data_IF_859877729792
#
_entry.id   IF_859877729792
#
_cell.length_a   1.000
_cell.length_b   1.000
_cell.length_c   1.000
_cell.angle_alpha   90.00
_cell.angle_beta   90.00
_cell.angle_gamma   90.00
#
_symmetry.space_group_name_H-M   'P 1'
#
loop_
_entity.id
_entity.type
_entity.pdbx_description
1 polymer ?
#
# COMPACT_ATOMS: atom_id res chain seq x y z
N UNK A 1 -67.70 16.33 65.41
CA UNK A 1 -66.06 15.87 65.52
C UNK A 1 -65.60 15.04 64.24
N UNK A 2 -66.60 14.25 64.05
CA UNK A 2 -66.00 13.09 62.71
C UNK A 2 -65.90 13.34 61.36
N UNK A 3 -66.82 14.39 61.20
CA UNK A 3 -66.63 15.05 59.94
C UNK A 3 -65.30 16.16 59.84
N UNK A 4 -65.49 16.67 60.69
CA UNK A 4 -63.93 17.66 60.61
C UNK A 4 -62.92 16.95 60.52
N UNK A 5 -62.56 15.84 61.60
CA UNK A 5 -60.98 15.47 61.57
C UNK A 5 -61.14 14.56 59.78
N UNK A 6 -61.83 14.27 59.39
CA UNK A 6 -62.22 14.07 58.16
C UNK A 6 -61.49 14.97 56.97
N UNK A 7 -61.70 15.96 56.98
CA UNK A 7 -61.82 17.14 56.19
C UNK A 7 -60.40 17.38 56.17
N UNK A 8 -60.08 17.58 57.69
CA UNK A 8 -58.61 17.73 57.99
C UNK A 8 -57.43 16.79 57.51
N UNK A 9 -57.75 15.56 57.16
CA UNK A 9 -57.06 14.53 57.22
C UNK A 9 -57.33 14.48 55.24
N UNK A 10 -58.28 15.05 54.84
CA UNK A 10 -57.63 14.83 53.28
C UNK A 10 -57.23 16.29 53.00
N UNK A 11 -57.30 17.57 53.55
CA UNK A 11 -56.72 18.82 53.38
C UNK A 11 -54.86 18.45 53.17
N UNK A 12 -54.75 17.47 54.96
CA UNK A 12 -53.56 17.88 54.58
C UNK A 12 -52.92 16.32 54.20
N UNK A 13 -53.36 15.25 53.27
CA UNK A 13 -52.86 14.43 52.16
C UNK A 13 -53.13 14.95 50.78
N UNK A 14 -54.02 16.10 50.64
CA UNK A 14 -53.57 17.01 49.36
C UNK A 14 -52.39 18.18 49.15
N UNK A 15 -51.85 18.48 50.78
CA UNK A 15 -51.00 19.65 50.92
C UNK A 15 -49.76 18.79 50.72
N UNK A 16 -49.34 17.27 51.31
CA UNK A 16 -48.55 16.19 51.19
C UNK A 16 -48.12 16.15 49.62
N UNK A 17 -49.25 15.64 49.02
CA UNK A 17 -49.46 15.58 47.60
C UNK A 17 -48.84 16.38 46.75
N UNK A 18 -49.21 17.85 47.06
CA UNK A 18 -48.86 19.11 45.95
C UNK A 18 -47.41 18.96 46.61
N UNK A 19 -46.51 19.10 47.75
CA UNK A 19 -45.38 19.03 47.74
C UNK A 19 -44.62 17.84 47.36
N UNK A 20 -44.58 16.61 47.31
CA UNK A 20 -44.20 15.93 46.32
C UNK A 20 -44.27 15.89 45.12
N UNK A 21 -45.75 16.12 44.29
CA UNK A 21 -45.32 17.02 43.30
C UNK A 21 -44.57 17.75 42.65
N UNK A 22 -44.24 18.89 43.90
CA UNK A 22 -43.18 20.36 43.71
C UNK A 22 -41.96 19.36 43.78
N UNK A 23 -41.57 18.54 44.44
CA UNK A 23 -39.88 17.73 44.67
C UNK A 23 -39.86 17.07 43.53
N UNK A 24 -40.72 16.72 42.97
CA UNK A 24 -41.04 15.65 41.63
C UNK A 24 -40.50 16.40 40.21
N UNK A 25 -41.14 17.88 40.22
CA UNK A 25 -40.63 18.41 38.91
C UNK A 25 -39.66 19.21 39.12
N UNK A 26 -39.05 19.60 40.53
CA UNK A 26 -37.69 19.98 40.53
C UNK A 26 -36.60 19.56 40.06
N UNK A 27 -36.61 17.55 40.43
CA UNK A 27 -35.71 16.51 40.12
C UNK A 27 -36.11 16.20 38.54
N UNK A 28 -37.29 16.37 37.70
CA UNK A 28 -37.36 16.02 36.74
C UNK A 28 -36.55 17.49 35.68
N UNK A 29 -36.38 18.49 36.11
CA UNK A 29 -35.58 19.97 35.51
C UNK A 29 -34.73 19.88 36.04
N UNK A 30 -34.18 19.64 37.00
CA UNK A 30 -32.53 19.10 37.31
C UNK A 30 -32.22 18.11 35.96
N UNK A 31 -32.80 17.03 36.05
CA UNK A 31 -32.87 15.56 35.32
C UNK A 31 -32.62 16.07 33.93
N UNK A 32 -33.42 16.73 33.49
CA UNK A 32 -33.68 17.56 31.82
C UNK A 32 -32.40 18.46 31.52
N UNK A 33 -32.37 19.42 32.59
CA UNK A 33 -30.85 20.24 32.47
C UNK A 33 -29.78 19.68 32.26
N UNK A 34 -29.60 18.20 33.24
CA UNK A 34 -28.58 17.55 32.50
C UNK A 34 -28.19 16.45 31.45
N UNK A 35 -29.68 16.16 31.14
CA UNK A 35 -29.74 15.56 29.62
C UNK A 35 -29.41 16.42 28.74
N UNK A 36 -29.77 17.57 28.66
CA UNK A 36 -29.51 18.96 27.82
C UNK A 36 -28.01 19.45 28.07
N UNK A 37 -27.19 19.35 28.92
CA UNK A 37 -25.83 19.43 28.85
C UNK A 37 -24.89 18.32 28.43
N UNK A 38 -25.45 16.83 28.38
CA UNK A 38 -25.03 16.05 27.96
C UNK A 38 -25.26 15.43 26.15
N UNK A 39 -26.68 16.02 25.74
CA UNK A 39 -26.60 16.09 24.77
C UNK A 39 -25.57 17.33 23.78
N UNK A 40 -25.17 18.26 24.56
CA UNK A 40 -24.82 19.60 24.08
C UNK A 40 -22.99 18.46 24.15
N UNK A 41 -22.25 17.61 24.75
CA UNK A 41 -21.17 17.06 24.55
C UNK A 41 -21.47 16.18 23.72
N UNK A 42 -22.07 15.60 23.40
CA UNK A 42 -22.59 14.35 22.31
C UNK A 42 -22.50 15.17 21.22
N UNK A 43 -23.23 16.34 20.67
CA UNK A 43 -23.10 16.70 19.37
C UNK A 43 -21.73 17.76 19.34
N UNK A 44 -20.76 18.05 20.04
CA UNK A 44 -19.45 18.33 19.92
C UNK A 44 -18.77 17.23 19.40
N UNK A 45 -18.85 15.97 20.07
CA UNK A 45 -18.27 15.10 20.04
C UNK A 45 -18.35 14.05 18.50
N UNK A 46 -19.81 14.20 18.20
CA UNK A 46 -20.46 13.85 16.69
C UNK A 46 -19.59 14.61 15.83
N UNK A 47 -19.69 15.92 15.47
CA UNK A 47 -18.89 16.43 15.00
C UNK A 47 -17.53 16.50 14.84
N UNK A 48 -17.18 16.62 16.37
CA UNK A 48 -15.62 16.26 15.56
C UNK A 48 -15.35 14.51 15.02
N UNK A 49 -16.10 13.58 15.45
CA UNK A 49 -16.36 12.41 14.96
C UNK A 49 -16.48 12.63 12.96
N UNK A 50 -17.07 13.34 12.65
CA UNK A 50 -17.53 13.80 11.51
C UNK A 50 -16.40 14.09 10.43
N UNK A 51 -15.77 15.21 11.27
CA UNK A 51 -14.50 15.76 10.65
C UNK A 51 -13.71 14.45 10.34
N UNK A 52 -12.91 14.33 11.64
CA UNK A 52 -12.14 12.90 11.49
C UNK A 52 -12.78 11.98 10.11
N UNK A 53 -13.87 11.36 9.54
CA UNK A 53 -13.88 10.68 8.83
C UNK A 53 -13.89 11.16 7.70
N UNK A 54 -14.10 12.57 7.59
CA UNK A 54 -14.15 13.22 6.43
C UNK A 54 -12.26 13.56 5.62
N UNK A 55 -11.60 13.46 6.83
CA UNK A 55 -10.06 13.25 6.92
C UNK A 55 -9.46 12.05 6.17
N UNK A 56 -9.90 11.32 7.20
CA UNK A 56 -9.38 10.15 6.43
C UNK A 56 -10.19 9.91 5.29
N UNK A 57 -11.13 10.28 4.72
CA UNK A 57 -12.36 9.58 3.20
C UNK A 57 -10.86 10.36 2.67
N UNK A 58 -10.78 11.73 2.35
CA UNK A 58 -9.30 12.29 1.76
C UNK A 58 -8.03 11.68 1.63
N UNK A 59 -7.73 11.39 2.95
CA UNK A 59 -6.44 10.25 2.88
C UNK A 59 -6.88 9.11 1.94
N UNK A 60 -7.55 8.43 2.01
CA UNK A 60 -8.21 6.83 1.35
C UNK A 60 -8.57 7.39 0.23
N UNK A 61 -8.68 9.10 -0.44
CA UNK A 61 -8.58 8.94 -1.87
C UNK A 61 -7.23 9.26 -2.19
N UNK A 62 -6.44 9.43 -1.55
CA UNK A 62 -5.08 10.04 -2.00
C UNK A 62 -4.17 8.24 -1.99
N UNK A 63 -4.55 7.88 -1.32
CA UNK A 63 -3.89 6.35 -1.12
C UNK A 63 -4.61 5.25 -2.63
N UNK A 64 -5.40 5.52 -2.77
CA UNK A 64 -6.05 4.99 -3.94
C UNK A 64 -5.75 5.82 -5.21
N UNK A 65 -5.33 6.83 -5.41
CA UNK A 65 -4.63 7.25 -6.32
C UNK A 65 -3.13 6.88 -6.61
N UNK A 66 -2.28 6.44 -5.48
CA UNK A 66 -1.10 6.35 -5.55
C UNK A 66 -0.50 4.71 -5.60
N UNK A 67 -1.70 4.07 -5.11
CA UNK A 67 -1.92 2.28 -5.40
C UNK A 67 -2.02 1.91 -6.65
N UNK A 68 -2.60 2.82 -7.12
CA UNK A 68 -2.95 3.12 -9.17
C UNK A 68 -2.27 3.48 -9.67
N UNK A 69 -0.82 5.10 -9.30
CA UNK A 69 0.19 5.11 -9.80
C UNK A 69 1.39 3.75 -9.77
N UNK A 70 1.32 3.24 -8.76
CA UNK A 70 2.19 2.40 -8.27
C UNK A 70 2.34 0.71 -9.31
N UNK A 71 0.79 0.53 -9.39
CA UNK A 71 0.38 -0.88 -10.27
C UNK A 71 1.08 0.16 -11.73
N UNK A 72 0.74 1.10 -12.35
CA UNK A 72 0.84 0.98 -13.41
C UNK A 72 2.36 1.30 -13.63
N UNK A 73 3.47 2.18 -12.20
CA UNK A 73 4.96 1.89 -12.19
C UNK A 73 5.21 0.28 -12.70
N UNK A 74 4.66 -0.84 -11.53
CA UNK A 74 4.59 -2.34 -11.30
C UNK A 74 5.01 -2.48 -12.99
N UNK A 75 3.54 -2.28 -13.69
CA UNK A 75 3.20 -3.04 -14.99
C UNK A 75 4.58 -2.56 -15.70
N UNK A 76 4.77 -1.43 -15.99
CA UNK A 76 6.22 -0.72 -16.87
C UNK A 76 7.07 -1.30 -16.29
N UNK A 77 7.74 -1.57 -15.28
CA UNK A 77 8.73 -2.33 -15.10
C UNK A 77 9.09 -3.77 -15.43
N UNK A 78 8.22 -4.70 -15.29
CA UNK A 78 7.65 -5.91 -15.81
C UNK A 78 7.81 -5.92 -16.96
N UNK A 79 7.29 -4.81 -17.96
CA UNK A 79 7.62 -4.95 -19.60
C UNK A 79 8.76 -4.41 -19.72
N UNK A 80 9.58 -3.60 -19.00
CA UNK A 80 11.08 -3.20 -18.98
C UNK A 80 12.20 -4.62 -19.44
N UNK A 81 11.56 -5.52 -17.58
CA UNK A 81 12.14 -6.58 -17.65
C UNK A 81 12.34 -7.35 -18.72
N UNK A 82 11.27 -7.85 -19.33
CA UNK A 82 10.44 -8.99 -20.59
C UNK A 82 11.70 -8.36 -21.20
N UNK A 83 11.56 -7.25 -21.98
CA UNK A 83 12.44 -5.99 -22.82
C UNK A 83 13.97 -6.25 -22.64
N UNK A 84 14.19 -6.34 -21.31
CA UNK A 84 15.44 -6.97 -20.93
C UNK A 84 16.36 -8.24 -21.47
N UNK A 85 14.81 -9.20 -21.17
CA UNK A 85 15.39 -10.77 -20.87
C UNK A 85 15.39 -10.64 -22.42
N UNK A 86 14.38 -10.14 -23.29
CA UNK A 86 14.90 -10.55 -25.01
C UNK A 86 15.95 -9.78 -25.62
N UNK A 87 16.30 -8.92 -25.26
CA UNK A 87 17.93 -8.24 -25.37
C UNK A 87 19.05 -9.47 -25.13
N UNK A 88 18.86 -9.39 -23.88
CA UNK A 88 19.77 -10.43 -23.38
C UNK A 88 19.97 -11.88 -24.13
N UNK A 89 18.52 -12.51 -24.33
CA UNK A 89 18.97 -13.75 -25.32
C UNK A 89 19.61 -13.30 -26.73
N UNK A 90 19.00 -12.30 -27.62
CA UNK A 90 19.83 -12.12 -28.84
C UNK A 90 21.65 -12.02 -28.76
N UNK A 91 21.75 -11.15 -27.64
CA UNK A 91 22.88 -10.34 -27.33
C UNK A 91 23.98 -12.30 -27.28
N UNK A 92 22.92 -13.36 -26.41
CA UNK A 92 23.79 -14.38 -26.01
C UNK A 92 24.19 -15.19 -27.72
N UNK A 93 23.13 -15.33 -28.35
CA UNK A 93 23.08 -16.04 -29.77
C UNK A 93 23.89 -15.59 -30.71
N UNK A 94 24.36 -13.99 -30.53
CA UNK A 94 25.38 -13.28 -31.27
C UNK A 94 26.60 -13.86 -30.61
N UNK A 95 26.95 -13.59 -29.28
CA UNK A 95 28.18 -14.54 -28.44
C UNK A 95 28.50 -15.82 -28.80
N UNK A 96 27.68 -16.39 -29.35
CA UNK A 96 27.49 -18.07 -30.00
C UNK A 96 28.03 -17.83 -30.76
N UNK A 97 27.36 -17.29 -32.22
CA UNK A 97 28.05 -17.27 -33.21
C UNK A 97 29.18 -16.68 -33.73
N UNK A 98 29.51 -15.77 -32.33
CA UNK A 98 30.91 -15.50 -32.51
C UNK A 98 31.89 -16.89 -32.17
N UNK A 99 31.88 -17.18 -31.09
CA UNK A 99 32.20 -18.45 -30.67
C UNK A 99 32.43 -19.36 -31.74
N UNK A 100 31.41 -20.07 -32.49
CA UNK A 100 31.24 -20.20 -33.43
C UNK A 100 32.73 -20.29 -34.53
N UNK A 101 32.29 -18.88 -34.88
CA UNK A 101 33.36 -18.42 -35.81
C UNK A 101 34.54 -18.21 -35.63
N UNK A 102 35.02 -18.28 -34.66
CA UNK A 102 36.38 -17.99 -33.94
C UNK A 102 37.12 -19.68 -33.88
N UNK A 103 36.11 -20.41 -33.37
CA UNK A 103 36.64 -21.31 -33.51
C UNK A 103 37.29 -22.40 -35.17
N UNK A 104 35.93 -22.04 -35.95
CA UNK A 104 36.05 -21.91 -37.19
C UNK A 104 37.65 -21.38 -38.11
N UNK A 105 37.60 -20.39 -37.28
CA UNK A 105 39.28 -19.76 -37.57
C UNK A 105 40.31 -20.11 -37.03
N UNK A 106 40.55 -20.80 -36.16
CA UNK A 106 41.65 -21.61 -35.20
C UNK A 106 41.62 -22.62 -35.88
N UNK A 107 40.58 -23.66 -36.71
CA UNK A 107 40.70 -24.77 -37.32
C UNK A 107 42.04 -24.34 -38.65
N UNK A 108 41.42 -23.08 -39.37
CA UNK A 108 41.61 -23.03 -40.55
C UNK A 108 43.05 -22.19 -40.18
N UNK A 109 43.56 -21.70 -39.51
CA UNK A 109 45.13 -21.16 -38.75
C UNK A 109 46.20 -22.15 -38.55
N UNK A 110 45.48 -23.20 -37.73
CA UNK A 110 46.09 -24.78 -37.52
C UNK A 110 46.62 -25.46 -38.99
N UNK A 111 45.25 -25.47 -39.83
CA UNK A 111 45.74 -26.13 -41.06
C UNK A 111 46.68 -25.27 -41.85
N UNK A 112 46.86 -23.81 -41.79
CA UNK A 112 47.46 -22.79 -42.45
C UNK A 112 49.00 -23.11 -41.89
N UNK A 113 49.75 -23.35 -40.36
CA UNK A 113 50.60 -23.32 -39.92
C UNK A 113 50.90 -25.26 -40.01
N UNK A 114 50.39 -26.28 -40.20
CA UNK A 114 50.78 -27.10 -41.23
C UNK A 114 51.36 -26.99 -42.11
N UNK A 115 50.33 -26.62 -43.22
CA UNK A 115 50.97 -25.96 -44.32
C UNK A 115 52.49 -25.33 -44.75
N UNK A 116 52.55 -24.57 -43.84
CA UNK A 116 54.11 -23.60 -43.52
C UNK A 116 54.82 -24.64 -42.74
N UNK A 117 54.64 -25.78 -42.07
CA UNK A 117 56.13 -26.22 -41.55
C UNK A 117 56.28 -27.54 -42.62
N UNK A 118 55.17 -28.27 -43.44
CA UNK A 118 55.26 -29.11 -44.33
C UNK A 118 56.15 -28.27 -45.78
N UNK A 119 55.96 -27.26 -45.64
CA UNK A 119 56.27 -26.17 -47.01
C UNK A 119 58.00 -26.01 -46.26
N UNK A 120 57.98 -26.12 -45.08
CA UNK A 120 59.31 -26.03 -44.94
C UNK A 120 60.37 -26.72 -44.90
N UNK A 121 59.79 -27.96 -44.78
CA UNK A 121 60.21 -29.54 -44.27
C UNK A 121 60.83 -29.49 -45.97
N UNK A 122 59.74 -29.52 -46.86
CA UNK A 122 59.85 -29.81 -48.20
C UNK A 122 61.20 -28.88 -48.88
N UNK A 123 61.20 -27.65 -48.57
CA UNK A 123 62.06 -26.55 -48.66
C UNK A 123 63.29 -27.03 -48.39
N UNK A 124 63.34 -27.48 -47.13
CA UNK A 124 64.91 -28.34 -46.48
C UNK A 124 65.12 -29.27 -47.84
N UNK A 125 64.22 -30.15 -48.11
CA UNK A 125 64.68 -31.14 -48.77
C UNK A 125 65.18 -30.73 -50.23
N UNK A 126 64.83 -29.62 -50.83
CA UNK A 126 65.31 -28.97 -51.97
C UNK A 126 66.60 -28.51 -51.41
N UNK A 127 66.58 -27.72 -50.52
CA UNK A 127 68.12 -27.04 -49.93
C UNK A 127 69.35 -28.25 -50.55
N UNK A 128 68.82 -29.41 -49.50
CA UNK A 128 69.83 -31.10 -49.85
C UNK A 128 70.23 -31.40 -51.01
N UNK A 129 68.86 -31.29 -51.89
CA UNK A 129 69.26 -31.87 -53.25
C UNK A 129 69.71 -30.67 -54.33
N UNK A 130 69.56 -29.67 -54.17
CA UNK A 130 70.61 -29.08 -54.54
C UNK A 130 71.87 -28.41 -54.51
N UNK A 131 72.01 -28.51 -52.95
CA UNK A 131 73.14 -29.14 -52.74
C UNK A 131 74.54 -30.20 -53.44
N UNK A 132 73.22 -31.33 -53.22
CA UNK A 132 73.82 -32.41 -53.84
C UNK A 132 74.07 -32.18 -55.36
N UNK A 133 73.49 -31.62 -56.02
CA UNK A 133 73.86 -31.21 -57.67
C UNK A 133 75.20 -30.25 -57.75
N UNK A 134 75.65 -29.73 -56.83
CA UNK A 134 76.79 -28.92 -57.01
C UNK A 134 76.43 -27.79 -57.68
N UNK A 135 77.30 -26.91 -58.97
CA UNK A 135 77.30 -26.02 -59.14
C UNK A 135 76.16 -25.53 -59.84
N UNK A 136 75.33 -27.08 -60.97
CA UNK A 136 74.49 -26.80 -61.21
C UNK A 136 73.31 -26.36 -60.21
N UNK A 137 73.10 -26.52 -59.18
CA UNK A 137 72.24 -26.54 -58.01
C UNK A 137 72.06 -25.09 -57.62
N UNK A 138 72.74 -24.47 -58.08
CA UNK A 138 72.96 -22.93 -57.08
C UNK A 138 71.61 -22.18 -57.30
N UNK A 139 70.99 -22.45 -58.51
CA UNK A 139 69.67 -21.36 -58.43
C UNK A 139 68.63 -22.08 -58.19
N UNK A 140 68.73 -23.27 -57.68
CA UNK A 140 67.66 -24.24 -56.76
C UNK A 140 67.68 -24.13 -55.55
N UNK A 141 69.06 -23.81 -54.90
CA UNK A 141 69.48 -23.32 -53.44
C UNK A 141 68.82 -22.59 -53.02
N UNK A 142 69.33 -20.68 -53.59
CA UNK A 142 68.29 -19.75 -53.60
C UNK A 142 67.15 -19.69 -53.77
N UNK A 143 66.33 -20.61 -54.50
CA UNK A 143 64.83 -20.51 -54.43
C UNK A 143 64.28 -21.56 -52.72
N UNK A 144 65.05 -22.71 -52.82
CA UNK A 144 64.79 -23.34 -51.59
C UNK A 144 65.06 -22.57 -50.42
N UNK A 145 65.89 -22.21 -50.23
CA UNK A 145 66.44 -20.98 -49.02
C UNK A 145 65.19 -20.00 -48.71
N UNK A 146 64.56 -19.38 -49.90
CA UNK A 146 63.76 -17.78 -49.90
C UNK A 146 62.68 -19.04 -49.41
N UNK A 147 62.00 -19.73 -50.33
CA UNK A 147 60.80 -20.94 -50.10
C UNK A 147 61.18 -20.83 -48.05
N UNK A 148 62.07 -21.72 -47.76
CA UNK A 148 62.21 -21.52 -46.55
C UNK A 148 61.68 -20.77 -45.50
N UNK A 149 62.66 -19.15 -45.68
CA UNK A 149 62.43 -18.45 -44.86
C UNK A 149 60.97 -17.78 -44.91
N UNK A 150 59.80 -17.63 -45.56
CA UNK A 150 59.07 -17.22 -46.39
C UNK A 150 57.75 -18.51 -45.55
N UNK A 151 58.28 -19.81 -45.09
CA UNK A 151 57.29 -20.69 -44.62
C UNK A 151 57.66 -20.95 -43.09
N UNK A 152 59.05 -20.35 -42.51
CA UNK A 152 59.44 -20.32 -41.52
C UNK A 152 58.35 -18.78 -40.95
N UNK A 153 58.92 -17.60 -41.62
CA UNK A 153 57.78 -16.17 -41.44
C UNK A 153 56.27 -16.75 -41.47
N UNK A 154 55.86 -17.27 -42.03
CA UNK A 154 54.13 -17.87 -41.93
C UNK A 154 53.96 -18.76 -40.86
N UNK A 155 54.32 -19.52 -40.44
CA UNK A 155 54.68 -20.31 -39.01
C UNK A 155 54.63 -19.98 -38.31
N UNK A 156 55.46 -18.36 -37.77
CA UNK A 156 55.52 -17.81 -37.06
C UNK A 156 53.86 -16.44 -36.57
N UNK A 157 53.77 -16.21 -38.07
CA UNK A 157 52.14 -15.37 -37.95
C UNK A 157 51.27 -16.01 -37.75
N UNK A 158 50.98 -17.19 -38.27
CA UNK A 158 50.36 -18.17 -37.62
C UNK A 158 49.73 -18.80 -36.54
N UNK A 159 51.53 -18.69 -35.99
CA UNK A 159 51.15 -18.73 -34.27
C UNK A 159 50.61 -17.34 -33.22
N UNK A 160 50.95 -16.37 -33.42
CA UNK A 160 50.65 -15.43 -32.86
C UNK A 160 49.07 -14.60 -33.59
N UNK A 161 48.61 -15.47 -34.66
CA UNK A 161 47.14 -15.29 -34.76
C UNK A 161 46.36 -16.30 -33.72
N UNK A 162 46.82 -17.45 -33.56
CA UNK A 162 46.59 -18.65 -32.94
C UNK A 162 46.33 -18.08 -31.30
N UNK A 163 47.17 -17.09 -31.13
CA UNK A 163 47.49 -16.76 -29.45
C UNK A 163 46.14 -15.74 -29.47
N UNK A 164 45.67 -14.96 -30.33
CA UNK A 164 45.02 -14.01 -30.83
C UNK A 164 43.62 -14.55 -31.21
N UNK A 165 43.21 -15.33 -31.43
CA UNK A 165 41.72 -16.27 -31.45
C UNK A 165 41.88 -17.04 -30.06
N UNK A 166 42.97 -17.45 -29.80
CA UNK A 166 42.04 -17.51 -28.23
C UNK A 166 42.11 -17.08 -26.85
N UNK A 167 42.75 -15.48 -26.95
CA UNK A 167 42.32 -13.97 -26.50
C UNK A 167 40.83 -14.08 -26.71
N UNK A 168 39.96 -13.99 -28.00
CA UNK A 168 39.11 -13.71 -28.63
C UNK A 168 37.81 -14.67 -27.85
N UNK A 169 38.56 -16.07 -27.99
CA UNK A 169 37.35 -16.83 -27.36
C UNK A 169 37.63 -17.11 -25.79
N UNK A 170 38.61 -16.83 -25.39
CA UNK A 170 38.05 -16.38 -23.99
C UNK A 170 37.44 -15.46 -23.72
N UNK A 171 37.32 -13.68 -24.08
CA UNK A 171 36.77 -13.15 -23.91
C UNK A 171 35.56 -12.94 -24.27
N UNK A 172 35.56 -13.60 -25.47
CA UNK A 172 33.79 -14.48 -25.74
C UNK A 172 33.00 -15.36 -24.75
N UNK A 173 33.64 -16.13 -24.34
CA UNK A 173 33.59 -17.13 -23.00
C UNK A 173 32.61 -16.08 -21.97
N UNK A 174 33.83 -15.22 -21.28
CA UNK A 174 33.51 -14.21 -20.27
C UNK A 174 32.44 -13.55 -20.23
N UNK A 175 31.88 -12.78 -21.82
CA UNK A 175 30.93 -12.07 -22.26
C UNK A 175 29.16 -13.21 -22.30
N UNK A 176 29.78 -14.19 -22.64
CA UNK A 176 28.48 -15.13 -22.18
C UNK A 176 28.09 -15.49 -21.05
N UNK A 177 29.24 -16.01 -20.34
CA UNK A 177 28.72 -16.21 -18.63
C UNK A 177 28.11 -14.76 -18.10
N UNK A 178 29.06 -13.34 -18.19
CA UNK A 178 28.29 -12.30 -17.72
C UNK A 178 26.88 -11.84 -18.40
N UNK A 179 26.47 -12.79 -19.41
CA UNK A 179 24.92 -12.37 -20.53
C UNK A 179 23.94 -13.16 -19.18
N UNK A 180 24.55 -14.80 -18.80
CA UNK A 180 23.78 -15.62 -18.15
C UNK A 180 23.92 -14.86 -16.88
N UNK A 181 24.14 -14.36 -15.95
CA UNK A 181 24.32 -13.86 -15.04
C UNK A 181 23.08 -12.74 -14.99
N UNK A 182 23.43 -11.64 -15.92
CA UNK A 182 22.32 -10.48 -16.62
C UNK A 182 20.61 -11.09 -16.68
N UNK A 183 20.83 -12.24 -17.40
CA UNK A 183 19.24 -13.09 -17.69
C UNK A 183 19.00 -13.20 -16.02
N UNK A 184 19.57 -14.32 -15.25
CA UNK A 184 18.66 -14.62 -13.95
C UNK A 184 18.52 -13.15 -13.25
N UNK A 185 19.30 -11.97 -13.23
CA UNK A 185 18.97 -11.19 -12.04
C UNK A 185 17.72 -9.90 -13.19
N UNK A 186 17.38 -10.58 -14.13
CA UNK A 186 16.24 -9.91 -14.82
C UNK A 186 14.95 -10.98 -14.57
N UNK A 187 15.13 -12.43 -14.42
CA UNK A 187 14.30 -13.09 -13.88
C UNK A 187 13.97 -12.79 -12.48
N UNK A 188 14.76 -12.96 -11.54
CA UNK A 188 14.41 -11.97 -10.38
C UNK A 188 13.22 -10.76 -10.17
N UNK A 189 14.08 -9.94 -11.12
CA UNK A 189 13.28 -8.54 -11.14
C UNK A 189 11.49 -8.77 -11.89
N UNK A 190 11.74 -9.73 -12.69
CA UNK A 190 10.31 -10.37 -12.85
C UNK A 190 9.44 -10.24 -12.48
N UNK A 191 10.31 -12.14 -11.18
CA UNK A 191 9.33 -12.35 -10.05
C UNK A 191 8.95 -10.98 -9.15
N UNK A 192 9.85 -10.23 -8.66
CA UNK A 192 9.68 -9.48 -7.52
C UNK A 192 8.62 -8.62 -7.83
N UNK A 193 8.67 -8.36 -9.46
CA UNK A 193 7.48 -7.06 -10.02
C UNK A 193 6.36 -7.78 -10.02
N UNK A 194 6.01 -9.03 -9.95
CA UNK A 194 4.87 -10.11 -9.66
C UNK A 194 4.02 -9.73 -8.25
N UNK A 195 5.34 -10.51 -7.33
CA UNK A 195 5.15 -10.21 -6.07
C UNK A 195 4.51 -8.26 -5.79
N UNK A 196 5.07 -7.91 -5.66
CA UNK A 196 4.47 -6.53 -5.65
C UNK A 196 3.07 -5.81 -6.21
N UNK A 197 2.53 -6.56 -7.95
CA UNK A 197 1.69 -6.09 -8.13
C UNK A 197 0.26 -7.57 -7.47
N UNK A 198 1.13 -8.03 -6.66
CA UNK A 198 -0.36 -8.80 -6.26
C UNK A 198 -0.36 -7.87 -4.68
N UNK A 199 0.66 -7.56 -4.18
CA UNK A 199 0.17 -6.93 -2.64
C UNK A 199 -0.03 -5.55 -3.27
N UNK A 200 -0.10 -4.71 -4.20
CA UNK A 200 -0.93 -3.67 -4.71
C UNK A 200 -2.21 -3.81 -4.39
N UNK A 201 -2.75 -5.02 -5.57
CA UNK A 201 -3.96 -5.35 -5.89
C UNK A 201 -4.77 -6.08 -4.28
N UNK A 202 -3.96 -6.21 -3.46
CA UNK A 202 -4.67 -6.70 -1.69
C UNK A 202 -4.69 -5.52 -1.51
N UNK A 203 -3.52 -4.26 -1.53
CA UNK A 203 -3.87 -3.12 -0.63
C UNK A 203 -5.40 -2.14 -1.22
N UNK A 204 -4.89 -2.61 -2.55
CA UNK A 204 -6.03 -1.67 -3.46
C UNK A 204 -8.09 -2.56 -2.92
N UNK A 205 -8.11 -3.25 -2.57
CA UNK A 205 -9.26 -4.27 -1.98
C UNK A 205 -8.98 -3.84 -0.88
N UNK A 206 -8.17 -3.72 0.16
CA UNK A 206 -8.39 -3.26 1.67
C UNK A 206 -8.71 -1.59 1.46
N UNK A 207 -7.95 -0.40 0.90
CA UNK A 207 -8.45 0.88 0.72
C UNK A 207 -10.05 0.78 0.54
N UNK A 208 -10.30 -0.21 -0.75
CA UNK A 208 -11.78 0.48 -0.59
C UNK A 208 -12.88 -0.27 0.26
N UNK A 209 -12.34 -1.58 0.86
CA UNK A 209 -13.09 -1.67 2.27
C UNK A 209 -13.14 -0.48 3.39
N UNK A 210 -11.83 0.27 3.64
CA UNK A 210 -11.43 1.23 4.34
C UNK A 210 -13.06 2.57 4.09
N UNK A 211 -12.74 2.66 2.72
CA UNK A 211 -13.59 3.89 2.19
C UNK A 211 -15.06 3.52 2.07
N UNK A 212 -15.78 2.25 2.12
CA UNK A 212 -16.83 1.58 2.83
C UNK A 212 -17.28 1.85 4.05
N UNK A 213 -16.17 1.46 4.78
CA UNK A 213 -16.74 1.82 6.17
C UNK A 213 -16.82 3.35 6.87
N UNK A 214 -16.02 3.52 5.74
CA UNK A 214 -15.97 5.29 6.18
C UNK A 214 -17.47 5.69 5.83
N UNK A 215 -17.95 5.32 4.79
CA UNK A 215 -19.37 6.13 4.45
C UNK A 215 -20.58 5.50 5.57
N UNK A 216 -20.17 4.35 5.96
CA UNK A 216 -20.96 3.86 6.79
C UNK A 216 -20.88 4.67 8.51
N UNK A 217 -19.72 5.52 8.53
CA UNK A 217 -19.11 5.87 10.20
C UNK A 217 -19.90 7.15 9.40
N UNK A 218 -19.79 7.92 8.67
CA UNK A 218 -20.25 9.46 8.30
C UNK A 218 -22.16 9.00 8.58
N UNK A 219 -22.46 7.75 7.55
CA UNK A 219 -23.93 8.10 8.16
C UNK A 219 -24.35 7.56 9.50
N UNK A 220 -23.74 6.85 10.07
CA UNK A 220 -23.77 7.10 12.00
C UNK A 220 -23.80 8.02 12.54
N UNK A 221 -22.45 8.82 11.79
CA UNK A 221 -22.14 10.23 12.86
C UNK A 221 -23.63 11.08 12.44
N UNK A 222 -24.23 11.21 11.27
CA UNK A 222 -25.21 11.64 11.26
C UNK A 222 -26.33 11.51 11.75
N UNK A 223 -27.05 10.39 11.86
CA UNK A 223 -28.18 9.41 12.45
C UNK A 223 -28.33 9.84 14.12
N UNK A 224 -26.26 9.81 14.68
CA UNK A 224 -26.60 10.52 16.39
C UNK A 224 -26.59 12.08 16.33
N UNK A 225 -26.70 12.51 15.49
CA UNK A 225 -26.95 14.01 15.11
C UNK A 225 -28.39 14.37 15.17
N UNK A 226 -28.84 13.64 14.71
CA UNK A 226 -30.57 13.40 14.54
C UNK A 226 -30.82 13.09 15.93
N UNK A 227 -30.57 12.06 16.21
CA UNK A 227 -31.20 11.74 17.46
C UNK A 227 -30.62 12.55 18.72
N UNK A 228 -29.67 13.46 18.85
CA UNK A 228 -29.26 14.67 19.54
C UNK A 228 -30.59 15.38 19.92
N UNK A 229 -31.14 15.46 18.33
CA UNK A 229 -31.73 16.92 17.63
C UNK A 229 -33.47 16.53 18.23
N UNK A 230 -33.51 14.77 18.78
CA UNK A 230 -34.74 14.79 18.66
C UNK A 230 -34.74 14.58 20.44
N UNK A 231 -33.82 14.79 21.11
CA UNK A 231 -33.64 14.07 22.74
C UNK A 231 -33.62 15.92 23.25
N UNK A 232 -32.56 16.56 23.18
CA UNK A 232 -33.05 17.95 23.11
C UNK A 232 -34.62 18.52 22.78
N UNK A 233 -35.08 18.17 21.65
CA UNK A 233 -36.86 18.53 21.50
C UNK A 233 -38.17 17.86 22.72
N UNK A 234 -37.46 16.67 23.07
CA UNK A 234 -37.99 15.79 24.10
C UNK A 234 -37.80 16.49 25.45
N UNK A 235 -36.64 16.69 25.65
CA UNK A 235 -36.05 17.15 27.15
C UNK A 235 -36.63 18.62 27.03
N UNK A 236 -37.12 19.39 26.13
CA UNK A 236 -37.53 21.04 26.11
C UNK A 236 -38.81 20.35 26.76
N UNK A 237 -40.07 19.66 26.07
CA UNK A 237 -41.22 19.15 26.41
C UNK A 237 -41.37 18.72 27.68
N UNK A 238 -40.27 17.92 28.07
CA UNK A 238 -40.67 17.22 29.36
C UNK A 238 -40.28 18.41 30.30
N UNK A 239 -39.25 19.46 30.31
CA UNK A 239 -39.37 20.62 30.94
C UNK A 239 -40.29 21.98 31.18
N UNK A 240 -41.25 21.88 30.07
CA UNK A 240 -42.29 22.44 30.11
C UNK A 240 -43.29 21.97 30.82
N UNK A 241 -43.40 20.39 30.48
CA UNK A 241 -44.54 19.86 31.44
C UNK A 241 -44.11 19.64 32.83
N UNK A 242 -42.98 19.67 33.35
CA UNK A 242 -42.44 19.82 34.72
C UNK A 242 -42.68 21.02 35.13
N UNK A 243 -42.38 22.40 34.68
CA UNK A 243 -42.96 23.58 35.17
C UNK A 243 -44.72 23.81 35.29
N UNK A 244 -45.33 23.41 34.38
CA UNK A 244 -46.37 23.21 34.47
C UNK A 244 -47.01 22.58 35.82
N UNK A 245 -46.72 21.34 35.74
CA UNK A 245 -46.96 20.38 37.06
C UNK A 245 -46.50 21.26 38.37
N UNK A 246 -45.25 21.99 38.27
CA UNK A 246 -44.83 22.64 39.41
C UNK A 246 -45.70 23.85 39.86
N UNK A 247 -45.97 24.57 38.99
CA UNK A 247 -47.25 25.51 39.00
C UNK A 247 -48.58 25.03 39.46
N UNK A 248 -48.96 23.89 38.94
CA UNK A 248 -50.48 23.44 39.22
C UNK A 248 -50.34 22.84 40.89
N UNK A 249 -49.14 22.14 41.35
CA UNK A 249 -48.82 21.47 43.05
C UNK A 249 -48.40 22.86 43.41
N UNK A 250 -48.12 24.06 43.16
CA UNK A 250 -47.74 24.96 44.18
C UNK A 250 -49.38 25.83 44.35
N UNK A 251 -50.56 25.76 43.48
CA UNK A 251 -51.43 26.19 43.31
C UNK A 251 -52.72 25.16 44.07
N UNK A 252 -52.50 24.30 44.20
CA UNK A 252 -53.01 23.07 44.71
C UNK A 252 -52.62 23.24 46.50
N UNK A 253 -51.37 23.24 46.82
CA UNK A 253 -51.09 23.27 48.21
C UNK A 253 -51.12 24.97 48.82
N UNK A 254 -51.22 25.61 48.02
CA UNK A 254 -51.96 27.06 48.55
C UNK A 254 -53.59 26.86 48.55
N UNK A 255 -53.85 26.45 47.65
CA UNK A 255 -55.84 25.93 47.70
C UNK A 255 -55.64 25.51 49.09
N UNK A 256 -54.90 24.32 49.50
CA UNK A 256 -55.11 23.25 50.13
C UNK A 256 -54.89 24.24 51.84
N UNK A 257 -54.11 25.08 51.83
CA UNK A 257 -53.69 26.35 53.38
C UNK A 257 -54.91 27.20 53.12
N UNK A 258 -55.41 27.11 52.34
CA UNK A 258 -56.86 28.50 52.56
C UNK A 258 -57.97 27.54 53.39
N UNK A 259 -57.90 26.03 52.19
CA UNK A 259 -59.12 25.50 52.79
C UNK A 259 -58.97 25.47 54.27
N UNK A 260 -57.48 24.77 54.87
CA UNK A 260 -57.59 24.92 56.33
C UNK A 260 -57.59 25.89 57.18
N UNK A 261 -57.23 27.42 56.84
CA UNK A 261 -57.66 28.20 57.25
C UNK A 261 -59.75 28.80 57.56
N UNK A 262 -59.91 28.07 56.47
CA UNK A 262 -61.41 28.67 56.51
C UNK A 262 -62.08 27.24 56.77
N UNK A 263 -61.92 26.13 57.19
CA UNK A 263 -62.14 24.86 57.99
C UNK A 263 -62.05 25.47 59.28
N UNK A 264 -60.39 25.84 59.83
CA UNK A 264 -60.62 26.12 61.35
C UNK A 264 -61.12 27.26 61.73
N UNK A 265 -61.35 28.16 60.68
CA UNK A 265 -62.49 29.60 61.10
C UNK A 265 -63.69 28.97 61.40
N UNK A 266 -64.28 28.34 60.34
CA UNK A 266 -65.89 27.97 60.36
C UNK A 266 -65.84 26.81 61.57
N UNK A 267 -65.14 25.94 61.97
CA UNK A 267 -64.98 25.41 63.52
C UNK A 267 -65.01 25.46 64.43
N UNK A 268 -64.25 26.70 64.28
CA UNK A 268 -64.09 28.29 65.86
C UNK A 268 -65.25 28.86 65.85
N UNK A 269 -66.00 29.40 64.75
CA UNK A 269 -67.01 29.74 65.30
C UNK A 269 -68.44 28.84 65.82
N UNK A 270 -68.57 27.70 65.48
CA UNK A 270 -69.33 26.55 65.36
C UNK A 270 -69.48 26.40 67.04
N UNK A 271 -68.01 26.51 67.64
CA UNK A 271 -67.43 26.54 68.76
C UNK A 271 -67.98 27.37 69.85
N UNK A 272 -67.87 28.85 69.36
CA UNK A 272 -68.61 30.10 69.83
C UNK A 272 -70.13 30.10 70.07
N UNK A 273 -70.88 29.56 69.16
CA UNK A 273 -71.99 29.74 69.25
C UNK A 273 -72.35 28.03 70.38
#
# INVERSE_FOLDING_TARGET
MGFERKISDVVEAVAVAASQMQELSASMNDGNAETTRQTVAAAAASTQASTNVETVASATSELTASINNIAEQVARSAGIAAGAAEQARRTNAVFEGLAAGTQKIGEVVTLIHNIASQTNLLALNATIEAARAGEHGRGFAVVASEVKALANQTAMATEEIAAQIQDIQTATGEAVNAIEIFGGTIVQISQISGEIAAAVDQQSAATREIAANLQQASDRTKDVNRSIVNINGASEEASTAAGRLLDAAKALSSQSDQLKVEVDSFLGSLQAA
#
